data_IF_264084400325
#
_entry.id   IF_264084400325
#
_cell.length_a   1.000
_cell.length_b   1.000
_cell.length_c   1.000
_cell.angle_alpha   90.00
_cell.angle_beta   90.00
_cell.angle_gamma   90.00
#
_symmetry.space_group_name_H-M   'P 1'
#
loop_
_entity.id
_entity.type
_entity.pdbx_description
1 polymer ?
#
# COMPACT_ATOMS: atom_id res chain seq x y z
N UNK A 1 5.80 2.48 -3.69
CA UNK A 1 5.05 3.17 -2.24
C UNK A 1 4.33 2.30 -1.48
N UNK A 2 4.69 2.61 0.05
CA UNK A 2 4.34 1.51 0.65
C UNK A 2 2.83 2.03 1.12
N UNK A 3 1.64 1.10 0.67
CA UNK A 3 0.71 0.68 0.55
C UNK A 3 -0.10 -0.34 2.18
N UNK A 4 -1.23 0.25 2.58
CA UNK A 4 -1.72 -0.61 3.85
C UNK A 4 -1.53 -2.41 3.07
N UNK A 5 -1.49 -2.55 1.54
CA UNK A 5 -1.40 -4.11 1.58
C UNK A 5 0.51 -4.33 1.52
N UNK A 6 0.63 -3.48 1.48
CA UNK A 6 2.42 -3.64 1.57
C UNK A 6 2.50 -3.78 3.30
N UNK A 7 2.46 -3.22 4.05
CA UNK A 7 1.70 -3.09 5.06
C UNK A 7 1.29 -4.73 5.68
N UNK A 8 0.03 -4.79 5.33
CA UNK A 8 -0.49 -6.02 5.66
C UNK A 8 0.22 -7.01 5.54
N UNK A 9 1.05 -7.43 4.39
CA UNK A 9 1.57 -8.28 3.56
C UNK A 9 3.53 -8.44 4.38
N UNK A 10 3.66 -7.30 4.23
CA UNK A 10 5.32 -7.33 5.34
C UNK A 10 4.90 -8.08 6.78
N UNK A 11 3.95 -7.17 7.68
CA UNK A 11 3.60 -7.62 8.55
C UNK A 11 3.25 -9.30 8.95
N UNK A 12 2.05 -9.60 8.21
CA UNK A 12 1.70 -11.19 7.94
C UNK A 12 2.83 -12.01 7.87
N UNK A 13 4.11 -11.73 7.40
CA UNK A 13 5.31 -12.49 6.55
C UNK A 13 6.90 -12.28 7.52
N UNK A 14 5.66 -11.48 8.74
CA UNK A 14 7.45 -10.97 9.25
C UNK A 14 8.37 -10.36 8.93
N UNK A 15 8.27 -9.87 7.54
CA UNK A 15 9.28 -9.15 6.98
C UNK A 15 10.03 -7.96 7.26
N UNK A 16 10.83 -7.40 7.34
CA UNK A 16 11.39 -5.51 7.27
C UNK A 16 10.30 -5.34 5.79
N UNK A 17 9.64 -3.72 5.95
CA UNK A 17 8.91 -3.03 5.19
C UNK A 17 9.99 -2.49 4.38
N UNK A 18 11.12 -2.34 4.48
CA UNK A 18 12.21 -2.05 3.93
C UNK A 18 12.92 -2.57 3.09
N UNK A 19 13.08 -4.06 3.87
CA UNK A 19 13.40 -5.13 2.64
C UNK A 19 12.60 -5.70 1.44
N UNK A 20 11.47 -5.15 2.11
CA UNK A 20 10.27 -5.27 1.04
C UNK A 20 9.86 -4.43 -0.38
N UNK A 21 10.21 -2.96 0.70
CA UNK A 21 10.14 -2.15 -0.61
C UNK A 21 11.74 -1.84 -1.48
N UNK A 22 12.56 -2.17 -0.93
CA UNK A 22 13.86 -2.44 -1.56
C UNK A 22 14.17 -3.28 -2.52
N UNK A 23 13.54 -4.41 -2.53
CA UNK A 23 12.94 -5.60 -3.52
C UNK A 23 12.00 -5.04 -4.80
N UNK A 24 11.52 -4.63 -4.03
CA UNK A 24 10.56 -3.47 -5.47
C UNK A 24 10.99 -2.92 -6.29
N UNK A 25 11.83 -1.90 -5.46
CA UNK A 25 12.53 -0.80 -6.22
C UNK A 25 12.78 -1.10 -7.78
N UNK A 26 13.62 -2.09 -7.10
CA UNK A 26 14.39 -3.35 -8.39
C UNK A 26 13.35 -3.49 -9.85
N UNK A 27 11.99 -3.40 -10.04
CA UNK A 27 10.95 -3.42 -11.01
C UNK A 27 10.18 -2.69 -10.85
N UNK A 28 10.09 -1.67 -10.13
CA UNK A 28 9.03 -0.57 -9.86
C UNK A 28 9.37 0.60 -10.68
N UNK A 29 11.06 0.48 -10.73
CA UNK A 29 11.61 1.94 -11.09
C UNK A 29 11.65 1.60 -12.74
N UNK A 30 12.10 0.46 -13.28
CA UNK A 30 12.20 0.42 -14.65
C UNK A 30 10.61 0.19 -15.51
N UNK A 31 9.93 -0.15 -14.59
CA UNK A 31 8.19 -0.08 -15.52
C UNK A 31 7.83 1.61 -15.33
N UNK A 32 8.43 2.29 -13.88
CA UNK A 32 8.09 3.05 -14.45
C UNK A 32 8.84 4.48 -15.25
N UNK A 33 9.99 4.07 -15.80
CA UNK A 33 10.61 4.37 -16.60
C UNK A 33 9.73 4.33 -17.74
N UNK A 34 9.76 2.94 -17.89
CA UNK A 34 9.08 2.72 -19.39
C UNK A 34 7.90 3.05 -19.66
N UNK A 35 6.84 3.23 -18.37
CA UNK A 35 5.50 3.95 -18.51
C UNK A 35 6.17 5.46 -18.90
N UNK A 36 6.56 6.20 -18.29
CA UNK A 36 7.12 7.54 -18.27
C UNK A 36 7.21 7.69 -19.77
N UNK A 37 8.46 6.84 -20.57
CA UNK A 37 8.62 6.95 -22.02
C UNK A 37 7.65 6.68 -22.69
N UNK A 38 6.65 5.70 -22.35
CA UNK A 38 5.51 5.34 -22.98
C UNK A 38 4.46 6.72 -23.16
N UNK A 39 4.20 7.30 -21.96
CA UNK A 39 3.29 8.42 -22.04
C UNK A 39 3.99 9.65 -22.92
N UNK A 40 5.12 9.94 -22.52
CA UNK A 40 5.71 11.08 -23.76
C UNK A 40 5.89 10.51 -25.06
N UNK A 41 5.83 9.28 -25.72
CA UNK A 41 5.78 9.24 -27.15
C UNK A 41 4.59 8.99 -27.65
N UNK A 42 3.46 7.96 -26.87
CA UNK A 42 1.63 8.14 -26.82
C UNK A 42 1.40 9.49 -26.98
N UNK A 43 1.27 9.75 -25.40
CA UNK A 43 0.51 11.61 -25.04
C UNK A 43 1.43 12.95 -26.05
N UNK A 44 2.18 12.51 -26.74
CA UNK A 44 2.82 13.91 -27.26
C UNK A 44 2.13 14.44 -28.37
N UNK A 45 0.81 13.70 -29.11
CA UNK A 45 0.17 14.34 -30.00
C UNK A 45 -0.95 15.14 -29.80
N UNK A 46 -1.42 15.35 -28.45
CA UNK A 46 -2.54 15.44 -28.26
C UNK A 46 -2.59 17.20 -28.07
N UNK A 47 -2.99 17.93 -28.75
CA UNK A 47 -2.98 19.44 -28.48
C UNK A 47 -3.49 19.70 -26.83
N UNK A 48 -2.54 19.92 -25.99
CA UNK A 48 -2.85 20.91 -24.71
C UNK A 48 -3.48 21.98 -24.90
N UNK A 49 -4.78 21.68 -24.95
CA UNK A 49 -5.72 22.88 -24.80
C UNK A 49 -5.49 24.29 -23.64
N UNK A 50 -4.93 25.31 -24.33
CA UNK A 50 -4.25 26.27 -23.65
C UNK A 50 -4.51 26.34 -22.37
N UNK A 51 -5.67 26.13 -21.83
CA UNK A 51 -6.08 26.51 -20.38
C UNK A 51 -5.50 25.23 -19.30
N UNK A 52 -4.70 24.36 -19.75
CA UNK A 52 -4.18 23.09 -18.95
C UNK A 52 -2.44 23.95 -19.06
N UNK A 53 -2.14 24.73 -20.14
CA UNK A 53 -0.54 24.59 -20.38
C UNK A 53 -0.66 26.26 -19.75
N UNK A 54 -1.06 26.54 -19.28
CA UNK A 54 -0.72 27.88 -18.30
C UNK A 54 -0.89 27.67 -16.91
N UNK A 55 -1.01 26.63 -16.75
CA UNK A 55 -1.13 26.44 -15.09
C UNK A 55 0.15 25.43 -15.02
N UNK A 56 1.14 24.80 -14.99
CA UNK A 56 1.90 23.89 -14.89
C UNK A 56 3.19 24.66 -13.64
N UNK A 57 2.96 24.92 -12.57
CA UNK A 57 3.55 25.33 -11.56
C UNK A 57 4.99 24.37 -11.71
N UNK A 58 6.01 24.41 -11.94
CA UNK A 58 7.25 23.71 -11.88
C UNK A 58 7.86 23.82 -10.08
N UNK A 59 7.46 24.53 -9.31
CA UNK A 59 7.57 24.45 -7.75
C UNK A 59 6.53 23.77 -7.21
N UNK A 60 5.05 23.03 -7.71
CA UNK A 60 4.65 21.76 -6.91
C UNK A 60 5.91 20.56 -6.91
N UNK A 61 6.50 20.49 -7.98
CA UNK A 61 7.32 19.20 -7.54
C UNK A 61 8.08 19.36 -7.13
N UNK A 62 8.55 20.37 -6.16
CA UNK A 62 8.89 20.57 -4.63
C UNK A 62 8.23 19.56 -3.55
N UNK A 63 7.08 19.12 -4.05
CA UNK A 63 5.80 18.74 -2.96
C UNK A 63 6.85 17.26 -2.93
N UNK A 64 7.17 16.90 -3.96
CA UNK A 64 7.66 14.71 -4.58
C UNK A 64 8.77 15.16 -3.46
N UNK A 65 9.53 15.96 -3.00
CA UNK A 65 10.41 15.87 -1.94
C UNK A 65 9.63 15.15 -0.68
N UNK A 66 8.99 15.29 -0.49
CA UNK A 66 8.20 14.75 1.02
C UNK A 66 8.12 13.19 0.57
N UNK A 67 7.67 12.58 -0.12
CA UNK A 67 7.99 11.13 -0.31
C UNK A 67 8.79 10.77 -0.55
N UNK A 68 9.53 11.32 -1.27
CA UNK A 68 10.93 11.02 -1.63
C UNK A 68 11.81 10.58 -0.34
N UNK A 69 11.54 11.46 0.67
CA UNK A 69 12.08 11.62 2.08
C UNK A 69 11.53 10.24 2.36
N UNK A 70 10.29 10.20 2.79
CA UNK A 70 9.82 9.19 3.78
C UNK A 70 10.23 7.64 3.02
N UNK A 71 10.42 7.67 1.92
CA UNK A 71 10.88 6.69 0.78
C UNK A 71 12.43 6.20 1.61
N UNK A 72 13.15 7.35 1.69
CA UNK A 72 14.14 7.22 2.16
C UNK A 72 15.37 7.11 3.63
N UNK A 73 14.25 7.18 4.49
CA UNK A 73 13.96 7.14 5.94
C UNK A 73 14.01 5.16 5.68
N UNK A 74 12.84 4.55 5.08
CA UNK A 74 12.68 3.55 4.85
C UNK A 74 13.39 2.69 4.36
N UNK A 75 13.76 2.91 3.17
CA UNK A 75 15.26 2.61 2.84
C UNK A 75 16.20 2.16 3.97
N UNK A 76 16.39 3.66 5.15
CA UNK A 76 17.80 2.96 6.05
C UNK A 76 17.06 2.44 7.06
N UNK A 77 16.02 1.81 6.85
CA UNK A 77 15.54 0.81 7.88
C UNK A 77 15.18 1.63 9.52
N UNK A 78 14.70 2.71 9.19
CA UNK A 78 13.81 3.59 10.09
C UNK A 78 12.13 3.02 10.69
N UNK A 79 12.00 2.98 11.64
CA UNK A 79 10.54 2.35 11.93
C UNK A 79 9.76 3.30 10.90
N UNK A 80 8.85 2.81 10.37
CA UNK A 80 7.56 2.94 9.96
C UNK A 80 6.87 3.83 10.38
N UNK A 81 6.19 3.77 11.60
CA UNK A 81 5.56 5.46 11.84
C UNK A 81 6.59 6.85 12.21
N UNK A 82 7.82 6.53 12.51
CA UNK A 82 8.48 7.55 12.53
C UNK A 82 8.93 8.03 11.30
N UNK A 83 8.94 7.51 10.00
CA UNK A 83 9.04 7.76 9.00
C UNK A 83 7.48 8.61 8.11
N UNK A 84 6.90 8.10 8.62
CA UNK A 84 5.86 8.75 7.81
C UNK A 84 5.09 10.32 8.86
N UNK A 85 6.14 10.11 10.40
CA UNK A 85 5.36 11.21 10.81
C UNK A 85 6.60 12.31 10.53
N UNK A 86 7.84 12.13 10.23
CA UNK A 86 8.85 13.03 9.95
C UNK A 86 8.52 13.56 8.04
N UNK A 87 7.97 12.42 7.38
CA UNK A 87 7.12 12.67 6.10
C UNK A 87 6.09 13.79 6.04
N UNK A 88 5.15 13.90 7.22
CA UNK A 88 4.04 14.75 6.82
C UNK A 88 4.30 15.90 7.56
N UNK A 89 5.51 15.82 8.92
CA UNK A 89 6.11 16.97 9.23
C UNK A 89 7.27 17.94 7.79
N UNK A 90 7.58 16.80 7.42
CA UNK A 90 8.49 17.21 5.95
C UNK A 90 7.18 17.77 4.83
N UNK A 91 6.25 17.83 4.71
CA UNK A 91 5.09 17.78 3.94
C UNK A 91 4.36 19.29 4.04
N UNK A 92 4.07 19.36 5.31
CA UNK A 92 3.69 20.43 5.84
C UNK A 92 4.98 21.68 5.76
N UNK A 93 6.46 21.72 6.01
CA UNK A 93 7.28 22.51 6.26
C UNK A 93 7.31 22.92 4.39
N UNK A 94 7.39 22.13 3.78
CA UNK A 94 7.46 22.27 2.36
C UNK A 94 5.98 23.35 1.70
N UNK A 95 4.96 22.85 2.33
CA UNK A 95 3.48 23.07 1.54
C UNK A 95 3.35 24.88 2.05
N UNK A 96 4.01 25.08 3.43
CA UNK A 96 3.56 26.60 3.54
C UNK A 96 4.78 27.38 3.73
N UNK A 97 6.32 26.48 3.67
CA UNK A 97 6.92 26.84 3.15
C UNK A 97 7.94 27.75 1.36
N UNK A 98 6.73 26.99 0.77
CA UNK A 98 6.47 26.99 -0.64
C UNK A 98 5.31 27.62 -1.00
N UNK A 99 4.69 28.30 -0.20
CA UNK A 99 3.29 28.89 -0.23
C UNK A 99 2.17 28.34 -0.70
N UNK A 100 2.15 26.69 -0.87
CA UNK A 100 1.31 25.75 -1.47
C UNK A 100 0.39 25.91 -0.55
N UNK A 101 0.66 25.65 0.48
CA UNK A 101 -0.25 25.43 1.91
C UNK A 101 -0.54 26.56 2.49
N UNK A 102 -1.47 27.22 3.53
CA UNK A 102 -1.88 27.99 4.06
C UNK A 102 -2.36 27.28 5.53
N UNK A 103 -1.72 27.81 6.85
CA UNK A 103 -2.04 27.18 8.41
C UNK A 103 -3.71 27.10 8.40
N UNK A 104 -4.61 28.02 7.90
CA UNK A 104 -5.93 27.60 8.34
C UNK A 104 -6.20 26.14 7.08
N UNK A 105 -5.82 25.93 6.39
CA UNK A 105 -5.92 24.30 5.78
C UNK A 105 -5.50 23.24 6.39
N UNK A 106 -4.10 23.40 7.35
CA UNK A 106 -3.64 22.43 7.82
C UNK A 106 -4.66 22.58 9.30
N UNK A 107 -4.57 23.58 9.90
CA UNK A 107 -5.73 23.40 10.67
C UNK A 107 -6.16 24.33 11.11
N UNK A 108 -8.08 24.26 10.81
CA UNK A 108 -8.35 25.25 11.04
C UNK A 108 -9.72 25.14 12.21
N UNK A 109 -9.72 25.95 13.71
CA UNK A 109 -11.09 25.72 14.06
C UNK A 109 -11.97 26.73 13.83
N UNK A 110 -13.17 26.23 14.01
CA UNK A 110 -14.41 27.06 14.24
C UNK A 110 -14.93 27.48 15.00
N UNK A 111 -14.92 28.62 15.70
CA UNK A 111 -15.47 28.66 17.29
C UNK A 111 -17.13 28.72 16.68
N UNK A 112 -17.73 28.91 15.63
CA UNK A 112 -19.49 29.31 15.93
C UNK A 112 -19.90 27.41 15.34
N UNK A 113 -19.30 26.85 14.68
CA UNK A 113 -19.26 25.14 14.62
C UNK A 113 -18.69 24.12 15.62
N UNK A 114 -18.24 24.89 16.49
CA UNK A 114 -17.64 24.11 18.23
C UNK A 114 -16.73 22.94 17.18
N UNK A 115 -16.53 22.75 15.93
CA UNK A 115 -15.67 22.14 15.06
C UNK A 115 -14.28 22.63 14.77
N UNK A 116 -13.21 21.40 14.37
CA UNK A 116 -12.05 21.79 13.69
C UNK A 116 -12.36 21.11 12.16
N UNK A 117 -11.14 21.57 11.27
CA UNK A 117 -11.02 21.07 10.04
C UNK A 117 -10.08 21.13 9.49
N UNK A 118 -9.42 20.67 8.12
CA UNK A 118 -7.88 20.83 7.68
C UNK A 118 -7.45 19.52 7.77
N UNK A 119 -6.33 19.76 6.91
CA UNK A 119 -5.89 18.27 6.41
C UNK A 119 -5.39 17.24 7.54
N UNK A 120 -5.19 17.56 8.75
CA UNK A 120 -4.92 17.00 9.82
C UNK A 120 -6.10 16.39 10.89
N UNK A 121 -7.11 17.36 10.81
CA UNK A 121 -8.23 16.26 11.32
C UNK A 121 -8.79 15.91 10.17
N UNK A 122 -9.06 16.15 9.28
CA UNK A 122 -9.52 15.30 7.93
C UNK A 122 -8.45 13.55 8.01
N UNK A 123 -7.68 13.72 7.88
CA UNK A 123 -6.65 12.70 8.13
C UNK A 123 -6.67 12.12 9.40
N UNK A 124 -6.81 12.45 10.24
CA UNK A 124 -7.26 12.08 11.86
C UNK A 124 -8.76 11.08 11.59
N UNK A 125 -9.20 11.52 11.11
CA UNK A 125 -10.82 11.07 11.00
C UNK A 125 -10.64 9.67 9.90
N UNK A 126 -9.97 9.62 8.90
CA UNK A 126 -9.90 8.99 7.88
C UNK A 126 -9.26 7.83 8.74
N UNK A 127 -7.90 8.36 9.50
CA UNK A 127 -7.20 7.38 10.31
C UNK A 127 -8.04 6.31 11.17
N UNK A 128 -8.79 6.81 11.92
CA UNK A 128 -9.70 6.33 13.00
C UNK A 128 -10.84 5.44 12.23
N UNK A 129 -11.20 5.82 11.36
CA UNK A 129 -12.41 4.98 10.44
C UNK A 129 -11.37 4.09 9.67
N UNK A 130 -10.46 4.47 8.80
CA UNK A 130 -9.85 2.59 8.81
C UNK A 130 -9.20 1.86 9.93
N UNK A 131 -8.97 2.48 11.27
CA UNK A 131 -8.74 1.73 12.12
C UNK A 131 -9.94 0.73 12.56
N UNK A 132 -11.13 1.65 12.97
CA UNK A 132 -12.26 0.48 13.22
C UNK A 132 -12.34 -0.46 12.15
N UNK A 133 -12.53 -0.14 10.94
CA UNK A 133 -12.74 -1.03 9.89
C UNK A 133 -11.50 -2.19 9.94
N UNK A 134 -10.43 -1.84 9.99
CA UNK A 134 -9.66 -2.98 10.30
C UNK A 134 -9.45 -3.95 11.53
N UNK A 135 -10.21 -3.27 12.72
CA UNK A 135 -10.31 -3.99 13.83
C UNK A 135 -11.26 -4.95 13.34
N UNK A 136 -12.84 -4.44 12.79
CA UNK A 136 -13.59 -5.74 12.38
C UNK A 136 -13.32 -6.53 11.48
N UNK A 137 -12.77 -6.30 10.62
CA UNK A 137 -12.00 -7.57 9.60
C UNK A 137 -11.12 -8.19 10.54
N UNK A 138 -10.35 -7.69 11.52
CA UNK A 138 -9.64 -8.81 12.22
C UNK A 138 -10.20 -9.98 12.81
N UNK A 139 -11.56 -9.11 13.70
CA UNK A 139 -12.60 -10.38 14.17
C UNK A 139 -13.31 -11.03 12.94
N UNK A 140 -13.44 -10.60 11.97
CA UNK A 140 -14.31 -11.80 10.98
C UNK A 140 -13.01 -12.42 10.56
N UNK A 141 -11.47 -12.49 10.21
CA UNK A 141 -10.28 -13.31 9.84
C UNK A 141 -10.41 -14.38 11.39
N UNK A 142 -10.45 -13.77 12.31
CA UNK A 142 -10.09 -15.01 13.45
C UNK A 142 -11.53 -15.64 13.18
N UNK A 143 -12.63 -15.15 13.07
CA UNK A 143 -14.09 -15.84 13.09
C UNK A 143 -13.03 -17.32 11.75
N UNK A 144 -12.78 -16.84 10.44
CA UNK A 144 -12.79 -17.41 9.74
C UNK A 144 -11.69 -18.61 9.62
N UNK A 145 -10.42 -18.31 10.85
CA UNK A 145 -9.49 -18.72 10.84
C UNK A 145 -9.97 -20.14 11.84
N UNK A 146 -11.00 -19.81 12.83
CA UNK A 146 -11.16 -20.71 13.52
C UNK A 146 -12.38 -21.70 13.47
N UNK A 147 -13.06 -21.37 11.95
CA UNK A 147 -14.29 -22.22 11.13
C UNK A 147 -12.83 -22.86 10.20
N UNK A 148 -11.53 -22.88 10.36
CA UNK A 148 -10.99 -23.95 9.37
C UNK A 148 -11.42 -24.24 7.71
N UNK A 149 -12.25 -23.34 7.53
CA UNK A 149 -12.54 -22.96 6.35
C UNK A 149 -11.25 -22.62 5.11
N UNK A 150 -10.82 -22.14 5.74
CA UNK A 150 -9.44 -21.67 4.97
C UNK A 150 -8.49 -23.25 4.87
N UNK A 151 -7.91 -23.91 5.94
CA UNK A 151 -7.40 -24.79 6.34
C UNK A 151 -8.02 -26.41 5.01
N UNK A 152 -9.44 -26.29 4.79
CA UNK A 152 -10.05 -26.99 3.63
C UNK A 152 -9.62 -26.47 1.99
N UNK A 153 -8.98 -24.98 2.06
CA UNK A 153 -8.45 -25.02 0.83
C UNK A 153 -7.18 -24.50 0.76
N UNK A 154 -6.23 -24.77 1.65
CA UNK A 154 -4.85 -24.64 1.94
C UNK A 154 -4.25 -26.08 2.43
N UNK A 155 -4.98 -27.31 2.16
CA UNK A 155 -4.60 -28.91 2.41
C UNK A 155 -2.75 -29.02 1.51
N UNK A 156 -2.31 -27.77 2.01
CA UNK A 156 -0.58 -27.70 1.80
C UNK A 156 0.30 -28.64 1.89
N UNK A 157 -0.09 -29.94 2.13
CA UNK A 157 0.79 -30.99 2.37
C UNK A 157 1.43 -31.41 1.30
N UNK A 158 0.44 -31.09 0.17
CA UNK A 158 1.41 -31.37 -1.43
C UNK A 158 2.41 -30.43 -1.80
N UNK A 159 2.73 -29.74 -1.52
CA UNK A 159 4.00 -28.91 -1.78
C UNK A 159 4.81 -29.78 -1.32
N UNK A 160 6.04 -30.25 -2.46
CA UNK A 160 7.19 -30.33 -2.09
C UNK A 160 8.72 -29.93 -2.59
N UNK A 161 8.15 -28.88 -3.37
CA UNK A 161 9.31 -27.54 -4.01
C UNK A 161 8.65 -26.23 -3.80
N UNK A 162 10.26 -25.24 -3.60
CA UNK A 162 10.01 -24.27 -3.54
C UNK A 162 8.53 -23.63 -4.18
N UNK A 163 8.65 -24.06 -5.97
CA UNK A 163 8.21 -23.68 -6.62
C UNK A 163 6.65 -24.51 -6.50
N UNK A 164 6.13 -25.02 -6.53
CA UNK A 164 4.90 -25.63 -5.73
C UNK A 164 4.02 -24.72 -4.44
N UNK A 165 4.96 -24.37 -3.90
CA UNK A 165 4.65 -23.37 -2.47
C UNK A 165 4.24 -22.15 -2.96
N UNK A 166 5.16 -21.62 -3.82
CA UNK A 166 4.95 -20.13 -4.55
C UNK A 166 3.74 -20.46 -5.15
N UNK A 167 2.78 -21.00 -5.82
CA UNK A 167 1.78 -21.31 -6.91
C UNK A 167 0.86 -22.05 -5.60
N UNK A 168 1.17 -22.75 -4.29
CA UNK A 168 0.04 -22.37 -3.32
C UNK A 168 -0.03 -20.93 -2.86
N UNK A 169 1.03 -21.05 -2.45
CA UNK A 169 0.41 -19.14 -2.02
C UNK A 169 -0.32 -18.16 -3.07
N UNK A 170 -0.06 -18.18 -4.17
CA UNK A 170 -0.72 -17.82 -5.08
C UNK A 170 -1.86 -18.15 -5.14
N UNK A 171 -2.16 -19.42 -5.35
CA UNK A 171 -3.80 -19.84 -5.29
C UNK A 171 -4.29 -19.43 -4.13
N UNK A 172 -3.83 -19.85 -3.10
CA UNK A 172 -4.28 -19.07 -1.92
C UNK A 172 -5.03 -17.41 -1.67
N UNK A 173 -4.01 -17.02 -2.20
CA UNK A 173 -3.88 -15.37 -2.31
C UNK A 173 -5.45 -15.08 -3.38
N UNK A 174 -5.06 -15.74 -4.07
CA UNK A 174 -6.28 -15.75 -5.35
C UNK A 174 -7.55 -16.05 -5.04
N UNK A 175 -7.91 -16.80 -4.07
CA UNK A 175 -8.97 -17.34 -4.07
C UNK A 175 -9.51 -16.48 -3.02
N UNK A 176 -8.62 -16.19 -2.19
CA UNK A 176 -9.00 -15.16 -0.85
C UNK A 176 -9.53 -13.41 -1.42
N UNK A 177 -8.74 -13.47 -1.94
CA UNK A 177 -8.98 -12.14 -2.85
C UNK A 177 -10.64 -12.22 -3.84
N UNK A 178 -11.13 -13.01 -4.40
CA UNK A 178 -12.27 -13.25 -5.58
C UNK A 178 -13.60 -13.39 -4.21
N UNK A 179 -13.19 -14.14 -3.16
CA UNK A 179 -13.95 -14.25 -2.36
C UNK A 179 -14.49 -12.99 -0.70
N UNK A 180 -13.03 -11.93 -1.14
CA UNK A 180 -13.28 -11.36 0.07
C UNK A 180 -13.26 -9.94 -0.59
N UNK A 181 -13.23 -10.00 -2.09
CA UNK A 181 -13.31 -8.31 -2.66
C UNK A 181 -12.41 -7.47 -2.60
N UNK A 182 -11.95 -7.37 -1.82
CA UNK A 182 -10.52 -6.64 -1.08
C UNK A 182 -9.03 -6.87 -0.83
N UNK A 183 -8.20 -6.36 -0.94
CA UNK A 183 -7.35 -6.70 -1.21
C UNK A 183 -6.46 -7.55 0.14
N UNK A 184 -6.63 -6.04 1.42
CA UNK A 184 -5.93 -5.95 2.57
C UNK A 184 -6.49 -7.20 3.26
N UNK A 185 -7.74 -7.50 3.42
CA UNK A 185 -8.45 -8.77 4.11
C UNK A 185 -8.11 -9.86 3.35
N UNK A 186 -7.79 -9.99 1.69
CA UNK A 186 -7.35 -11.41 1.49
C UNK A 186 -5.94 -11.49 1.83
N UNK A 187 -5.03 -10.53 2.50
CA UNK A 187 -4.11 -10.37 2.67
C UNK A 187 -3.73 -11.38 4.31
N UNK A 188 -4.57 -10.82 5.18
CA UNK A 188 -4.84 -11.13 5.86
C UNK A 188 -5.41 -12.46 6.66
N UNK A 189 -6.44 -12.81 5.61
CA UNK A 189 -6.87 -14.13 6.03
C UNK A 189 -6.10 -15.23 5.41
N UNK A 190 -5.20 -15.11 4.38
CA UNK A 190 -4.44 -16.07 3.83
C UNK A 190 -2.66 -15.92 4.75
N UNK A 191 -2.27 -14.63 5.42
CA UNK A 191 -1.08 -14.45 6.00
C UNK A 191 -0.57 -15.61 6.75
N UNK A 192 -1.40 -16.28 7.50
CA UNK A 192 -0.88 -17.09 8.74
C UNK A 192 -0.49 -18.64 7.89
N UNK A 193 -1.03 -18.69 6.56
CA UNK A 193 -1.38 -20.08 5.99
C UNK A 193 0.14 -20.00 4.92
N UNK A 194 0.13 -19.07 4.31
CA UNK A 194 1.02 -18.62 3.56
C UNK A 194 2.71 -18.70 4.20
N UNK A 195 2.61 -18.10 5.54
CA UNK A 195 3.93 -18.28 6.49
C UNK A 195 4.02 -19.41 7.00
N UNK A 196 3.16 -20.67 7.35
CA UNK A 196 3.35 -22.00 7.13
C UNK A 196 3.65 -22.39 6.27
N UNK A 197 3.68 -22.32 5.57
CA UNK A 197 4.48 -23.03 3.22
C UNK A 197 5.06 -22.13 3.21
N UNK A 198 5.59 -20.99 3.78
CA UNK A 198 7.03 -20.77 3.52
C UNK A 198 8.30 -21.21 4.43
N UNK A 199 7.75 -21.37 5.57
CA UNK A 199 8.73 -21.59 6.68
C UNK A 199 9.42 -22.97 6.18
N UNK A 200 8.05 -23.72 6.07
CA UNK A 200 8.48 -25.21 5.84
C UNK A 200 9.07 -25.65 4.54
N UNK A 201 9.39 -24.56 3.64
CA UNK A 201 9.62 -24.93 2.29
C UNK A 201 11.02 -23.80 1.91
N UNK A 202 11.26 -22.99 3.00
CA UNK A 202 12.52 -21.92 3.21
C UNK A 202 12.30 -20.98 2.09
N UNK A 203 11.20 -20.73 2.11
CA UNK A 203 10.87 -19.39 1.09
C UNK A 203 10.81 -17.76 2.09
N UNK A 204 11.92 -17.32 1.22
CA UNK A 204 12.43 -16.18 2.13
C UNK A 204 11.07 -14.97 2.87
N UNK A 205 10.70 -14.64 3.52
CA UNK A 205 9.49 -13.67 4.30
C UNK A 205 9.18 -12.36 2.99
N UNK A 206 10.56 -11.67 2.09
CA UNK A 206 10.36 -10.61 1.48
C UNK A 206 9.59 -11.55 0.36
N UNK A 207 9.93 -12.20 -0.10
CA UNK A 207 9.70 -12.96 -1.29
C UNK A 207 8.08 -13.69 -0.94
N UNK A 208 7.66 -14.25 0.29
CA UNK A 208 6.08 -14.36 0.27
C UNK A 208 5.23 -12.94 0.43
N UNK A 209 5.84 -12.00 1.22
CA UNK A 209 5.43 -10.86 1.37
C UNK A 209 4.94 -10.37 -0.34
N UNK A 210 5.89 -10.33 -1.25
CA UNK A 210 6.09 -10.04 -2.53
C UNK A 210 5.01 -10.56 -3.06
N UNK A 211 4.64 -11.54 -3.15
CA UNK A 211 3.38 -12.58 -4.25
C UNK A 211 2.26 -12.14 -3.31
N UNK A 212 2.50 -12.01 -2.14
CA UNK A 212 0.90 -11.51 -2.04
C UNK A 212 0.89 -9.96 -1.70
N UNK A 213 1.27 -9.17 -1.86
CA UNK A 213 0.74 -7.41 -2.50
C UNK A 213 0.77 -7.36 -3.87
N UNK A 214 1.90 -8.25 -4.32
CA UNK A 214 1.90 -7.92 -5.92
C UNK A 214 0.42 -8.53 -6.85
N UNK A 215 0.24 -9.60 -6.21
CA UNK A 215 -1.25 -10.47 -6.48
C UNK A 215 -2.48 -9.62 -6.33
N UNK A 216 -2.53 -9.07 -4.60
CA UNK A 216 -3.47 -8.50 -4.88
C UNK A 216 -3.86 -7.25 -5.81
N UNK A 217 -2.64 -6.24 -5.82
CA UNK A 217 -2.77 -4.98 -6.37
C UNK A 217 -2.93 -5.24 -8.04
N UNK A 218 -2.91 -6.23 -8.73
CA UNK A 218 -3.41 -6.64 -10.08
C UNK A 218 -4.92 -7.09 -9.98
N UNK A 219 -5.47 -7.56 -9.16
CA UNK A 219 -6.93 -7.84 -9.37
C UNK A 219 -7.93 -6.44 -9.39
N UNK A 220 -7.73 -5.35 -9.01
CA UNK A 220 -8.13 -4.10 -9.23
C UNK A 220 -8.52 -3.65 -10.83
N UNK A 221 -7.08 -4.08 -11.11
CA UNK A 221 -7.61 -3.60 -12.79
C UNK A 221 -7.84 -4.59 -13.32
N UNK A 222 -7.86 -5.95 -12.92
CA UNK A 222 -8.36 -7.41 -13.90
C UNK A 222 -10.28 -7.41 -13.61
N UNK A 223 -10.31 -7.09 -12.64
CA UNK A 223 -12.18 -7.26 -12.21
C UNK A 223 -12.63 -5.69 -11.78
N UNK A 224 -13.66 -5.21 -12.15
CA UNK A 224 -14.44 -3.93 -12.19
C UNK A 224 -15.07 -4.08 -10.78
N UNK A 225 -15.37 -5.36 -10.52
CA UNK A 225 -16.25 -5.21 -9.10
C UNK A 225 -15.31 -5.05 -8.05
N UNK A 226 -13.83 -5.49 -8.23
CA UNK A 226 -12.96 -4.85 -6.56
C UNK A 226 -12.70 -3.89 -6.30
N UNK A 227 -13.08 -3.49 -5.01
CA UNK A 227 -13.22 -2.20 -3.75
C UNK A 227 -11.17 -2.22 -3.89
N UNK A 228 -10.63 -1.20 -4.15
CA UNK A 228 -9.19 -0.57 -4.09
C UNK A 228 -9.25 -0.55 -2.88
#
# INVERSE_FOLDING_TARGET
PVSDTTIASATTQAAAIGDVVRSRLRYTLPAAAAALVGFVVLGGGAPVTSAVAASIDLSALLMLAAPAFVLGLLLRATHLVVALAAGIGAAIVLGLGGGFLSWSEVVYIDPQAYGARGLLVDGLDRGVGVSIFTLLLMGIVAVTERSNLLARFSSGESARTVADGERQIFGAITASCLLTTHSSVAILAVGNVTRRIGERLGIPATRRANILDTTVCTYPFLFPFFVP
#
